data_IF_226931187795
#
_entry.id   IF_226931187795
#
_cell.length_a   1.000
_cell.length_b   1.000
_cell.length_c   1.000
_cell.angle_alpha   90.00
_cell.angle_beta   90.00
_cell.angle_gamma   90.00
#
_symmetry.space_group_name_H-M   'P 1'
#
loop_
_entity.id
_entity.type
_entity.pdbx_description
1 polymer ?
#
# COMPACT_ATOMS: atom_id res chain seq x y z
N UNK A 1 6.81 18.18 -6.19
CA UNK A 1 5.66 17.15 -5.51
C UNK A 1 6.55 15.64 -4.70
N UNK A 2 7.87 15.81 -6.02
CA UNK A 2 8.24 14.77 -5.15
C UNK A 2 9.84 15.03 -4.79
N UNK A 3 9.68 15.97 -4.10
CA UNK A 3 11.02 16.53 -3.41
C UNK A 3 10.89 15.67 -2.11
N UNK A 4 12.42 14.95 -1.63
CA UNK A 4 12.59 14.51 -0.42
C UNK A 4 11.54 14.90 0.55
N UNK A 5 11.17 14.23 1.59
CA UNK A 5 10.41 14.99 3.13
C UNK A 5 10.95 13.76 4.21
N UNK A 6 11.66 14.58 5.21
CA UNK A 6 12.02 13.38 6.04
C UNK A 6 10.73 12.93 7.11
N UNK A 7 10.60 11.97 7.78
CA UNK A 7 9.50 11.66 8.75
C UNK A 7 8.34 11.11 7.58
N UNK A 8 8.51 10.77 6.57
CA UNK A 8 7.38 10.24 5.97
C UNK A 8 7.19 8.36 6.01
N UNK A 9 6.07 8.25 5.70
CA UNK A 9 5.98 6.32 5.58
C UNK A 9 6.50 5.94 4.73
N UNK A 10 6.92 4.56 5.18
CA UNK A 10 7.90 3.82 4.28
C UNK A 10 7.42 3.49 3.04
N UNK A 11 5.82 3.71 3.27
CA UNK A 11 4.80 3.44 1.73
C UNK A 11 4.48 4.96 0.31
N UNK A 12 5.69 6.14 1.39
CA UNK A 12 5.21 7.20 0.39
C UNK A 12 6.09 6.74 -1.06
N UNK A 13 5.22 7.97 -1.77
CA UNK A 13 5.90 7.42 -3.25
C UNK A 13 6.86 8.29 -3.67
N UNK A 14 7.57 8.82 -2.89
CA UNK A 14 9.04 9.99 -2.61
C UNK A 14 9.86 8.65 -2.31
N UNK A 15 9.52 7.60 -1.70
CA UNK A 15 10.59 7.01 -1.72
C UNK A 15 10.66 5.70 -2.86
N UNK A 16 9.73 5.71 -3.65
CA UNK A 16 9.47 4.78 -4.62
C UNK A 16 10.73 4.66 -5.51
N UNK A 17 11.59 3.54 -5.37
CA UNK A 17 12.70 3.40 -6.15
C UNK A 17 12.87 3.61 -7.80
N UNK A 18 11.68 2.85 -8.31
CA UNK A 18 12.02 3.25 -9.82
C UNK A 18 11.23 4.44 -10.24
N UNK A 19 10.83 4.91 -9.70
CA UNK A 19 9.85 7.14 -9.36
C UNK A 19 11.24 7.70 -9.57
N UNK A 20 12.02 7.27 -8.57
CA UNK A 20 13.57 7.77 -8.39
C UNK A 20 14.46 8.17 -9.37
N UNK A 21 14.74 6.46 -9.89
CA UNK A 21 15.92 6.53 -11.23
C UNK A 21 15.32 7.09 -12.31
N UNK A 22 13.99 7.52 -12.24
CA UNK A 22 13.46 8.17 -13.37
C UNK A 22 13.83 9.56 -13.27
N UNK A 23 13.28 10.11 -12.36
CA UNK A 23 13.55 11.56 -11.78
C UNK A 23 14.91 11.72 -12.00
N UNK A 24 15.73 11.00 -12.09
CA UNK A 24 17.47 11.13 -12.20
C UNK A 24 17.73 10.72 -13.43
N UNK A 25 16.80 10.55 -14.64
CA UNK A 25 17.19 10.07 -15.87
C UNK A 25 18.21 8.83 -15.75
N UNK A 26 18.00 7.60 -14.84
CA UNK A 26 18.47 6.33 -15.11
C UNK A 26 17.20 5.19 -15.41
N UNK A 27 16.85 5.23 -16.83
CA UNK A 27 15.63 4.88 -17.34
C UNK A 27 15.69 3.33 -17.35
N UNK A 28 17.30 2.63 -17.69
CA UNK A 28 17.30 1.14 -17.58
C UNK A 28 16.74 0.64 -16.48
N UNK A 29 17.78 1.71 -15.33
CA UNK A 29 17.84 0.99 -13.81
C UNK A 29 16.33 1.10 -13.39
N UNK A 30 15.37 2.17 -13.69
CA UNK A 30 13.95 2.41 -13.46
C UNK A 30 13.15 1.02 -14.10
N UNK A 31 13.41 0.95 -15.01
CA UNK A 31 13.00 0.00 -15.95
C UNK A 31 12.44 -1.37 -14.94
N UNK A 32 13.62 -2.28 -14.48
CA UNK A 32 14.56 -2.76 -14.25
C UNK A 32 13.81 -3.33 -12.54
N UNK A 33 13.74 -1.99 -11.70
CA UNK A 33 12.71 -1.88 -10.57
C UNK A 33 11.82 -1.62 -10.79
N UNK A 34 10.96 -1.19 -11.85
CA UNK A 34 9.50 -1.11 -11.93
C UNK A 34 9.09 -2.62 -12.13
N UNK A 35 9.80 -3.57 -12.74
CA UNK A 35 9.54 -4.69 -12.80
C UNK A 35 9.45 -5.57 -11.64
N UNK A 36 10.67 -5.49 -10.93
CA UNK A 36 10.73 -6.40 -9.57
C UNK A 36 9.51 -6.16 -8.65
N UNK A 37 9.15 -4.50 -8.65
CA UNK A 37 8.04 -4.16 -7.59
C UNK A 37 6.39 -4.24 -7.83
N UNK A 38 6.55 -4.59 -9.52
CA UNK A 38 5.33 -5.26 -10.29
C UNK A 38 4.78 -6.32 -10.36
N UNK A 39 6.02 -7.63 -9.70
CA UNK A 39 6.14 -8.86 -9.78
C UNK A 39 5.96 -9.25 -8.63
N UNK A 40 6.63 -8.56 -7.53
CA UNK A 40 6.35 -8.49 -5.66
C UNK A 40 4.70 -8.08 -5.69
N UNK A 41 4.49 -6.81 -5.85
CA UNK A 41 3.13 -6.66 -5.60
C UNK A 41 1.87 -7.73 -6.61
N UNK A 42 2.20 -8.57 -7.80
CA UNK A 42 1.64 -9.70 -8.35
C UNK A 42 1.75 -11.09 -7.86
N UNK A 43 2.75 -11.43 -6.56
CA UNK A 43 3.16 -12.18 -6.16
C UNK A 43 1.95 -11.94 -5.59
N UNK A 44 2.23 -11.30 -4.30
CA UNK A 44 1.52 -11.15 -3.26
C UNK A 44 -0.02 -11.35 -3.15
N UNK A 45 -0.99 -10.56 -4.36
CA UNK A 45 -2.27 -10.61 -4.77
C UNK A 45 -2.48 -12.42 -5.10
N UNK A 46 -1.63 -12.40 -5.84
CA UNK A 46 -2.00 -13.86 -6.15
C UNK A 46 -2.14 -15.04 -5.28
N UNK A 47 -1.12 -14.68 -3.68
CA UNK A 47 -1.10 -15.58 -2.28
C UNK A 47 -2.50 -15.38 -1.77
N UNK A 48 -2.91 -13.69 -2.11
CA UNK A 48 -3.86 -13.64 -1.00
C UNK A 48 -5.66 -13.84 -1.79
N UNK A 49 -5.47 -14.16 -2.99
CA UNK A 49 -6.55 -15.07 -4.16
C UNK A 49 -6.39 -16.67 -3.49
N UNK A 50 -5.11 -16.66 -3.25
CA UNK A 50 -5.27 -18.54 -3.26
C UNK A 50 -5.68 -18.52 -1.45
N UNK A 51 -5.28 -18.04 -1.18
CA UNK A 51 -6.10 -17.82 0.94
C UNK A 51 -7.04 -18.03 0.84
N UNK A 52 -8.02 -17.51 -0.15
CA UNK A 52 -9.58 -16.87 0.19
C UNK A 52 -10.12 -17.97 -0.51
N UNK A 53 -9.58 -18.85 -1.38
CA UNK A 53 -9.97 -19.74 -2.15
C UNK A 53 -10.28 -20.27 -1.54
N UNK A 54 -8.96 -21.23 -0.59
CA UNK A 54 -8.84 -22.32 0.30
C UNK A 54 -9.59 -22.20 1.80
N UNK A 55 -9.57 -20.57 2.00
CA UNK A 55 -10.59 -20.98 3.21
C UNK A 55 -11.94 -20.75 3.05
N UNK A 56 -13.01 -20.38 1.52
CA UNK A 56 -14.16 -20.51 0.89
C UNK A 56 -14.11 -22.13 1.12
N UNK A 57 -13.00 -23.29 0.38
CA UNK A 57 -12.96 -24.45 0.13
C UNK A 57 -13.58 -25.23 1.35
N UNK A 58 -13.11 -24.41 2.39
CA UNK A 58 -12.84 -24.99 4.15
C UNK A 58 -14.02 -24.51 4.70
N UNK A 59 -15.04 -23.77 4.39
CA UNK A 59 -15.75 -22.71 4.90
C UNK A 59 -15.30 -22.02 6.27
N UNK A 60 -14.11 -21.34 6.39
CA UNK A 60 -13.80 -20.41 6.89
C UNK A 60 -13.54 -19.41 6.99
N UNK A 61 -13.68 -18.67 7.62
CA UNK A 61 -14.05 -16.65 7.61
C UNK A 61 -12.42 -16.17 6.69
N UNK A 62 -12.22 -15.67 6.19
CA UNK A 62 -11.23 -14.74 5.20
C UNK A 62 -11.05 -13.37 5.64
N UNK A 63 -9.92 -12.90 6.02
CA UNK A 63 -9.74 -11.66 6.28
C UNK A 63 -9.10 -10.73 5.35
N UNK A 64 -10.20 -10.05 4.83
CA UNK A 64 -9.88 -9.28 3.38
C UNK A 64 -9.00 -8.50 4.14
N UNK A 65 -7.91 -8.22 2.68
CA UNK A 65 -7.04 -6.66 3.27
C UNK A 65 -7.52 -5.37 2.97
N UNK A 66 -7.08 -4.77 3.82
CA UNK A 66 -7.68 -3.62 4.25
C UNK A 66 -6.61 -2.83 4.18
N UNK A 67 -6.73 -1.06 3.74
CA UNK A 67 -5.93 -0.41 3.84
C UNK A 67 -5.84 0.38 5.29
N UNK A 68 -4.35 0.84 5.39
CA UNK A 68 -3.38 1.25 6.79
C UNK A 68 -4.49 1.98 7.04
N UNK A 69 -4.83 3.21 6.08
CA UNK A 69 -4.91 4.76 7.14
C UNK A 69 -6.56 4.76 6.89
N UNK A 70 -7.27 4.01 6.09
CA UNK A 70 -8.88 4.40 5.95
C UNK A 70 -9.52 3.61 6.05
N UNK A 71 -10.99 3.35 5.45
CA UNK A 71 -11.70 2.35 5.92
C UNK A 71 -13.13 2.25 5.01
N UNK A 72 -13.01 1.32 3.88
CA UNK A 72 -14.10 1.33 3.05
C UNK A 72 -14.98 0.99 3.72
N UNK A 73 -16.20 2.49 3.79
CA UNK A 73 -17.69 2.18 4.78
C UNK A 73 -19.01 3.21 3.33
N UNK A 74 -19.88 3.10 4.02
CA UNK A 74 -21.22 3.62 3.58
C UNK A 74 -21.18 5.35 3.88
N UNK A 75 -21.42 6.10 3.39
CA UNK A 75 -21.39 7.39 3.68
C UNK A 75 -23.28 7.28 3.53
N UNK A 76 -23.66 7.53 4.76
CA UNK A 76 -24.56 7.99 5.64
C UNK A 76 -25.80 8.87 4.88
N UNK A 77 -25.43 9.49 4.18
CA UNK A 77 -26.29 10.72 3.27
C UNK A 77 -26.82 9.95 2.10
N UNK A 78 -25.54 9.97 1.34
CA UNK A 78 -25.59 9.58 -0.13
C UNK A 78 -25.64 8.01 -0.80
N UNK A 79 -25.17 7.43 0.81
CA UNK A 79 -25.77 5.40 0.73
C UNK A 79 -24.57 5.25 -0.37
N UNK A 80 -23.14 6.02 -0.97
CA UNK A 80 -22.13 5.86 -1.68
C UNK A 80 -21.05 5.43 -0.75
N UNK A 81 -20.25 4.24 -1.48
CA UNK A 81 -19.18 3.64 -1.04
C UNK A 81 -18.03 4.84 -0.73
N UNK A 82 -17.61 5.08 0.21
CA UNK A 82 -16.75 5.95 0.54
C UNK A 82 -15.24 5.22 1.28
N UNK A 83 -13.94 6.51 1.30
CA UNK A 83 -13.01 5.68 2.05
C UNK A 83 -12.78 6.50 2.98
N UNK A 84 -13.25 6.11 4.73
CA UNK A 84 -13.04 7.14 5.75
C UNK A 84 -11.53 6.94 6.26
N UNK A 85 -11.22 8.21 6.51
CA UNK A 85 -9.85 8.45 7.16
C UNK A 85 -10.13 8.03 8.62
N UNK A 86 -8.94 7.34 9.32
CA UNK A 86 -8.91 6.47 10.23
C UNK A 86 -8.55 6.97 11.56
N UNK A 87 -8.05 8.70 10.94
CA UNK A 87 -7.49 9.62 12.12
C UNK A 87 -5.55 9.21 12.56
N UNK A 88 -5.29 8.16 12.00
CA UNK A 88 -4.05 7.67 12.60
C UNK A 88 -2.52 8.20 12.04
N UNK A 89 -2.71 8.77 10.78
CA UNK A 89 -1.41 8.74 9.83
C UNK A 89 -0.48 9.87 10.25
N UNK A 90 -1.48 10.75 10.44
CA UNK A 90 -0.09 12.16 11.22
C UNK A 90 -0.06 11.74 12.81
N UNK A 91 -0.77 11.18 13.39
CA UNK A 91 -0.29 10.82 14.74
C UNK A 91 1.00 10.12 15.08
N UNK A 92 0.90 8.85 14.29
CA UNK A 92 2.04 7.93 13.80
C UNK A 92 3.38 8.68 12.56
N UNK A 93 2.98 9.52 12.33
CA UNK A 93 4.21 10.69 11.66
C UNK A 93 4.81 11.49 12.97
N UNK A 94 3.98 12.31 13.16
CA UNK A 94 4.77 13.03 14.44
C UNK A 94 5.36 11.88 15.44
N UNK A 95 5.11 10.75 15.89
CA UNK A 95 5.46 9.64 16.62
C UNK A 95 6.95 8.99 15.76
N UNK A 96 7.17 8.98 14.74
CA UNK A 96 7.83 8.57 13.62
C UNK A 96 7.69 6.98 13.96
N UNK A 97 6.44 6.46 14.62
CA UNK A 97 5.94 5.25 14.05
C UNK A 97 5.84 4.88 13.23
N UNK A 98 5.94 3.85 12.40
CA UNK A 98 6.32 3.21 11.45
C UNK A 98 6.07 1.56 11.33
N UNK A 99 5.86 1.07 12.49
CA UNK A 99 5.64 -0.48 12.77
C UNK A 99 4.96 -0.87 11.98
N UNK A 100 3.49 -0.70 12.17
CA UNK A 100 2.52 -1.45 11.49
C UNK A 100 2.45 -1.06 9.83
N UNK A 101 3.21 -0.59 9.15
CA UNK A 101 3.40 -0.39 7.97
C UNK A 101 4.20 -1.61 7.07
N UNK A 102 3.29 -2.03 6.38
CA UNK A 102 3.74 -2.62 5.06
C UNK A 102 5.04 -2.15 4.29
N UNK A 103 6.19 -3.39 4.35
CA UNK A 103 7.18 -3.06 3.13
C UNK A 103 6.89 -3.39 1.60
N UNK A 104 6.72 -2.56 0.95
CA UNK A 104 6.04 -2.13 -0.34
C UNK A 104 6.95 -2.08 -1.48
N UNK A 105 8.38 -1.62 -1.11
CA UNK A 105 9.54 -1.47 -2.08
C UNK A 105 9.85 -2.38 -2.05
#
# INVERSE_FOLDING_TARGET
LNEPEPGVAPTDSRLRPDQRLMEEGKWDEANSKKLELEEKQRAVRRKREAQLEKAMQQGLSYEEYQPKWFQKTQDEITGTLIHKYLGEYWEKKEQGDWSGCPTIF
#
